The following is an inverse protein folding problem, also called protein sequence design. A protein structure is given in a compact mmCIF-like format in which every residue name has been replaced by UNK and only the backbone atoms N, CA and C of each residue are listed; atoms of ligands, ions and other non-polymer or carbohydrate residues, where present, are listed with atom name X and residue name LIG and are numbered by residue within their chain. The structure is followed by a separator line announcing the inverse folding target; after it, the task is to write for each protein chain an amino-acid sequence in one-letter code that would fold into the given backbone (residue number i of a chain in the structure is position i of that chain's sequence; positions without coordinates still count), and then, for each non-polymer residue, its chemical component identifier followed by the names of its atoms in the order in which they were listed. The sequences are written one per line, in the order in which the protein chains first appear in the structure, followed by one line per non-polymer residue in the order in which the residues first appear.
data_IF_048431215467
#
_entry.id   IF_048431215467
#
_cell.length_a   1.000
_cell.length_b   1.000
_cell.length_c   1.000
_cell.angle_alpha   90.00
_cell.angle_beta   90.00
_cell.angle_gamma   90.00
#
_symmetry.space_group_name_H-M   'P 1'
#
loop_
_entity.id
_entity.type
_entity.pdbx_description
1 polymer ?
#
# COMPACT_ATOMS: atom_id res chain seq x y z
N UNK A 1 -29.05 -0.13 17.55
CA UNK A 1 -27.94 -1.35 18.59
C UNK A 1 -26.67 -0.43 18.87
N UNK A 2 -26.95 -0.34 19.80
CA UNK A 2 -25.37 -0.21 20.98
C UNK A 2 -24.06 -0.98 21.67
N UNK A 3 -23.07 -0.80 20.94
CA UNK A 3 -22.11 -1.42 21.81
C UNK A 3 -21.87 -0.70 22.50
N UNK A 4 -20.77 -1.22 23.52
CA UNK A 4 -20.09 -0.41 24.35
C UNK A 4 -18.44 -1.17 24.10
N UNK A 5 -17.63 -0.15 23.50
CA UNK A 5 -16.87 -0.66 23.46
C UNK A 5 -14.83 -0.04 24.42
N UNK A 6 -14.28 -0.61 24.41
CA UNK A 6 -13.56 -0.36 25.57
C UNK A 6 -11.84 -0.26 24.20
N UNK A 7 -11.44 0.71 24.62
CA UNK A 7 -10.42 1.22 23.86
C UNK A 7 -9.02 1.17 24.80
N UNK A 8 -8.06 0.51 24.06
CA UNK A 8 -6.63 1.30 25.35
C UNK A 8 -5.94 3.00 25.35
N UNK A 9 -5.86 3.20 25.95
CA UNK A 9 -5.58 4.77 25.92
C UNK A 9 -4.16 5.12 25.04
N UNK A 10 -3.31 4.35 24.33
CA UNK A 10 -2.76 4.51 23.27
C UNK A 10 -3.00 4.56 22.09
N UNK A 11 -4.38 3.92 21.96
CA UNK A 11 -5.51 3.92 20.86
C UNK A 11 -6.31 5.05 20.87
N UNK A 12 -6.20 5.65 21.78
CA UNK A 12 -7.39 6.92 22.03
C UNK A 12 -6.73 8.23 21.75
N UNK A 13 -5.41 7.84 22.06
CA UNK A 13 -4.48 9.53 21.88
C UNK A 13 -4.29 9.14 20.46
N UNK A 14 -4.27 8.15 19.94
CA UNK A 14 -3.94 8.06 18.21
C UNK A 14 -5.26 8.65 17.56
N UNK A 15 -6.51 7.73 17.96
CA UNK A 15 -7.74 8.59 17.01
C UNK A 15 -7.67 10.21 17.34
N UNK A 16 -7.40 10.50 18.39
CA UNK A 16 -6.95 12.12 18.98
C UNK A 16 -6.67 12.49 18.09
N UNK A 17 -4.68 12.12 17.71
CA UNK A 17 -4.14 13.27 16.94
C UNK A 17 -4.02 13.19 15.90
N UNK A 18 -4.03 12.04 14.74
CA UNK A 18 -4.29 11.46 14.07
C UNK A 18 -5.12 11.46 13.17
N UNK A 19 -6.76 12.17 13.79
CA UNK A 19 -8.04 11.83 13.15
C UNK A 19 -8.14 10.56 11.62
N UNK A 20 -7.13 9.46 11.96
CA UNK A 20 -6.82 8.44 11.44
C UNK A 20 -7.52 7.29 11.51
N UNK A 21 -8.13 6.73 10.71
CA UNK A 21 -9.34 5.67 10.49
C UNK A 21 -8.07 4.40 11.31
N UNK A 22 -8.44 3.76 12.83
CA UNK A 22 -7.98 2.50 13.04
C UNK A 22 -8.95 1.44 12.69
N UNK A 23 -7.87 0.12 12.35
CA UNK A 23 -8.82 -1.32 11.93
C UNK A 23 -8.15 -2.30 12.89
N UNK A 24 -9.38 -2.89 13.66
CA UNK A 24 -8.81 -4.22 14.45
C UNK A 24 -10.26 -4.58 14.61
N UNK A 25 -9.60 -6.00 15.30
CA UNK A 25 -10.48 -6.57 16.34
C UNK A 25 -11.62 -6.18 17.16
N UNK A 26 -13.01 -6.36 17.41
CA UNK A 26 -13.55 -6.73 18.90
C UNK A 26 -13.49 -7.74 19.56
N UNK A 27 -13.00 -7.49 20.28
CA UNK A 27 -13.28 -9.24 21.45
C UNK A 27 -14.31 -8.97 22.37
N UNK A 28 -15.79 -9.93 21.88
CA UNK A 28 -16.60 -9.34 22.68
C UNK A 28 -16.40 -10.07 23.96
N UNK A 29 -16.70 -9.60 25.21
CA UNK A 29 -17.07 -10.04 26.40
C UNK A 29 -18.72 -10.39 27.03
N UNK A 30 -19.06 -9.52 26.05
CA UNK A 30 -20.61 -9.97 26.15
C UNK A 30 -21.56 -9.91 24.73
N UNK A 31 -22.41 -9.91 24.92
CA UNK A 31 -23.26 -9.23 23.19
C UNK A 31 -23.33 -7.44 23.22
N UNK A 32 -23.41 -6.87 24.13
CA UNK A 32 -23.36 -5.46 23.97
C UNK A 32 -22.16 -4.63 24.57
N UNK A 33 -20.81 -5.49 24.85
CA UNK A 33 -19.43 -4.97 25.01
C UNK A 33 -18.16 -5.38 25.25
N UNK A 34 -17.29 -5.02 24.24
CA UNK A 34 -16.01 -5.87 24.00
C UNK A 34 -15.03 -4.61 23.86
N UNK A 35 -13.73 -5.27 24.39
CA UNK A 35 -12.51 -4.96 23.89
C UNK A 35 -12.07 -4.87 22.32
N UNK A 36 -11.46 -3.05 21.66
CA UNK A 36 -11.00 -3.33 20.23
C UNK A 36 -9.07 -3.44 20.77
N UNK A 37 -8.97 -4.32 20.18
CA UNK A 37 -7.67 -4.32 19.97
C UNK A 37 -7.47 -4.19 18.64
N UNK A 38 -5.94 -3.25 18.31
CA UNK A 38 -5.69 -2.45 17.31
C UNK A 38 -5.26 -3.34 16.43
N UNK A 39 -5.21 -3.61 14.76
CA UNK A 39 -4.01 -4.34 14.25
C UNK A 39 -3.63 -3.38 13.80
N UNK A 40 -1.85 -3.29 14.23
CA UNK A 40 -0.85 -2.53 13.93
C UNK A 40 -0.72 -3.23 12.43
N UNK A 41 -0.99 -2.51 11.79
CA UNK A 41 -0.70 -2.29 9.69
C UNK A 41 0.43 -1.67 10.03
N UNK A 42 1.60 -2.26 9.80
CA UNK A 42 2.81 -1.61 9.31
C UNK A 42 2.20 -1.02 8.42
N UNK A 43 1.64 -0.03 8.12
CA UNK A 43 1.64 0.83 6.94
C UNK A 43 3.32 1.84 7.24
N UNK A 44 4.14 1.46 6.66
CA UNK A 44 5.09 2.41 6.71
C UNK A 44 4.45 3.39 7.52
N UNK A 45 4.92 4.30 8.48
CA UNK A 45 4.54 5.75 8.77
C UNK A 45 4.97 6.68 7.78
N UNK A 46 5.85 6.29 6.94
CA UNK A 46 5.79 7.23 5.39
C UNK A 46 4.66 6.71 4.15
N UNK A 47 3.59 6.69 4.91
CA UNK A 47 2.63 6.39 3.91
C UNK A 47 2.32 7.50 3.25
N UNK A 48 2.68 8.79 2.94
CA UNK A 48 3.30 10.06 2.36
C UNK A 48 4.38 10.22 2.08
N UNK A 49 5.31 9.07 1.69
CA UNK A 49 6.83 9.98 0.89
C UNK A 49 6.81 9.65 -0.48
N UNK A 50 6.07 10.58 -1.30
CA UNK A 50 6.41 10.89 -2.76
C UNK A 50 6.64 9.51 -3.22
N UNK A 51 6.16 8.44 -3.15
CA UNK A 51 6.01 7.83 -4.03
C UNK A 51 5.21 7.84 -5.69
N UNK A 52 6.42 7.92 -6.60
CA UNK A 52 5.55 8.28 -8.13
C UNK A 52 5.49 6.52 -8.44
N UNK A 53 4.46 6.39 -9.54
CA UNK A 53 4.22 4.95 -9.52
C UNK A 53 3.57 5.27 -11.32
N UNK A 54 3.48 4.17 -11.78
CA UNK A 54 2.97 3.99 -12.91
C UNK A 54 2.02 2.88 -12.85
N UNK A 55 1.17 2.42 -13.58
CA UNK A 55 0.26 1.68 -13.78
C UNK A 55 0.60 0.88 -15.13
N UNK A 56 0.86 -0.79 -15.46
CA UNK A 56 1.11 -1.13 -16.32
C UNK A 56 0.28 -1.93 -16.70
N UNK A 57 -0.19 -2.97 -18.04
CA UNK A 57 -1.62 -3.44 -18.31
C UNK A 57 -1.41 -4.80 -17.54
N UNK A 58 -0.42 -5.68 -17.38
CA UNK A 58 -0.63 -6.52 -15.92
C UNK A 58 -0.21 -6.01 -14.30
N UNK A 59 0.38 -5.20 -14.19
CA UNK A 59 1.08 -4.48 -13.32
C UNK A 59 1.56 -3.40 -12.74
N UNK A 60 2.20 -3.33 -11.73
CA UNK A 60 2.32 -1.76 -11.21
C UNK A 60 4.07 -1.41 -11.00
N UNK A 61 4.57 -0.54 -11.24
CA UNK A 61 5.91 -0.09 -10.87
C UNK A 61 5.78 1.12 -9.69
N UNK A 62 6.56 1.15 -8.89
CA UNK A 62 6.36 2.09 -7.70
C UNK A 62 7.91 2.48 -7.40
N UNK A 63 7.95 3.84 -7.62
CA UNK A 63 9.32 4.63 -6.85
C UNK A 63 9.01 5.05 -5.87
N UNK A 64 10.34 4.76 -4.66
CA UNK A 64 9.98 5.64 -3.51
C UNK A 64 11.41 6.09 -3.38
N UNK A 65 11.97 7.28 -2.43
CA UNK A 65 13.82 7.54 -2.15
C UNK A 65 14.33 6.30 -1.83
N UNK A 66 13.22 5.25 -1.14
CA UNK A 66 14.55 4.16 -0.38
C UNK A 66 14.84 2.86 -1.71
N UNK A 67 13.60 2.51 -2.29
CA UNK A 67 13.01 1.31 -3.06
C UNK A 67 12.71 1.60 -4.24
N UNK A 68 12.67 0.69 -5.26
CA UNK A 68 11.77 0.41 -6.44
C UNK A 68 11.14 -0.89 -6.65
N UNK A 69 9.95 -0.70 -6.97
CA UNK A 69 9.21 -2.01 -6.92
C UNK A 69 8.24 -2.35 -7.93
N UNK A 70 8.71 -3.18 -8.70
CA UNK A 70 7.66 -3.87 -10.13
C UNK A 70 7.30 -4.98 -9.18
N UNK A 71 5.83 -5.00 -9.75
CA UNK A 71 5.05 -6.57 -9.81
C UNK A 71 4.32 -6.17 -10.63
N UNK A 72 4.22 -7.73 -11.53
CA UNK A 72 3.42 -8.01 -12.65
C UNK A 72 3.25 -9.39 -12.06
N UNK A 73 1.37 -9.34 -12.60
CA UNK A 73 0.63 -10.69 -12.28
C UNK A 73 -0.26 -10.70 -14.10
N UNK A 74 0.19 -11.71 -15.18
CA UNK A 74 -0.13 -12.27 -16.11
C UNK A 74 -1.18 -13.85 -15.85
N UNK A 75 -2.39 -13.41 -16.10
CA UNK A 75 -3.43 -14.82 -16.13
C UNK A 75 -2.56 -15.60 -17.49
N UNK A 76 -2.08 -17.21 -16.82
CA UNK A 76 -1.95 -17.67 -18.04
C UNK A 76 -3.16 -18.16 -19.44
N UNK A 77 -4.27 -17.64 -19.00
CA UNK A 77 -5.47 -17.97 -19.70
C UNK A 77 -6.12 -16.76 -20.28
N UNK A 78 -5.20 -15.62 -20.29
CA UNK A 78 -5.55 -14.80 -21.01
C UNK A 78 -5.12 -14.58 -22.40
N UNK A 79 -5.80 -14.69 -23.32
CA UNK A 79 -5.96 -15.09 -24.94
C UNK A 79 -5.18 -13.79 -25.85
N UNK A 80 -4.42 -14.26 -27.04
CA UNK A 80 -3.80 -13.28 -27.32
C UNK A 80 -2.57 -12.38 -26.42
N UNK A 81 -2.05 -13.35 -24.70
CA UNK A 81 -0.81 -12.82 -24.45
C UNK A 81 0.18 -13.93 -24.17
N UNK A 82 1.56 -13.26 -24.69
CA UNK A 82 2.46 -14.73 -24.25
C UNK A 82 3.18 -13.99 -23.38
N UNK A 83 2.97 -14.70 -22.35
CA UNK A 83 3.72 -14.61 -21.07
C UNK A 83 5.61 -13.61 -20.81
N UNK A 84 5.87 -14.48 -22.00
CA UNK A 84 7.71 -13.66 -21.74
C UNK A 84 7.54 -12.72 -22.52
N UNK A 85 6.75 -12.36 -23.64
CA UNK A 85 6.67 -11.44 -23.96
C UNK A 85 6.02 -9.97 -23.25
N UNK A 86 4.71 -10.40 -22.82
CA UNK A 86 4.38 -9.47 -21.45
C UNK A 86 5.71 -8.69 -20.85
N UNK A 87 6.06 -9.77 -20.31
CA UNK A 87 7.38 -9.49 -19.02
C UNK A 87 8.36 -8.44 -19.87
N UNK A 88 8.71 -8.69 -21.15
CA UNK A 88 9.78 -8.01 -21.62
C UNK A 88 9.35 -6.45 -22.13
N UNK A 89 8.24 -6.48 -22.61
CA UNK A 89 7.67 -4.86 -23.31
C UNK A 89 6.92 -4.53 -22.12
N UNK A 90 6.93 -4.89 -20.51
CA UNK A 90 6.28 -4.38 -19.33
C UNK A 90 7.45 -3.64 -18.45
N UNK A 91 8.42 -4.66 -18.62
CA UNK A 91 9.72 -4.64 -18.08
C UNK A 91 10.37 -3.38 -18.70
N UNK A 92 10.35 -3.10 -19.90
CA UNK A 92 10.93 -1.92 -20.91
C UNK A 92 10.37 -0.84 -20.41
N UNK A 93 9.29 -0.58 -20.19
CA UNK A 93 8.14 0.04 -19.87
C UNK A 93 8.14 0.97 -18.13
N UNK A 94 8.53 0.33 -17.53
CA UNK A 94 9.01 -0.07 -16.33
C UNK A 94 9.72 0.69 -16.20
N UNK A 95 11.14 0.34 -17.28
CA UNK A 95 12.56 0.55 -16.68
C UNK A 95 12.32 2.00 -17.30
N UNK A 96 11.92 2.70 -18.12
CA UNK A 96 11.71 4.01 -18.61
C UNK A 96 11.38 5.10 -17.97
N UNK A 97 10.26 4.38 -17.25
CA UNK A 97 9.51 5.27 -16.23
C UNK A 97 10.53 5.72 -14.83
N UNK A 98 11.07 3.93 -14.96
CA UNK A 98 11.95 4.56 -13.36
C UNK A 98 13.34 5.59 -14.14
N UNK A 99 13.98 5.58 -15.04
CA UNK A 99 15.07 6.06 -15.62
C UNK A 99 14.47 7.68 -15.50
N UNK A 100 13.37 7.93 -16.15
CA UNK A 100 12.52 9.45 -16.00
C UNK A 100 12.39 9.87 -14.70
N UNK A 101 11.98 8.81 -14.00
CA UNK A 101 11.86 9.53 -12.51
C UNK A 101 13.41 9.96 -11.71
N UNK A 102 14.55 8.77 -11.68
CA UNK A 102 15.65 9.17 -11.35
C UNK A 102 16.26 10.29 -11.64
N UNK A 103 16.35 10.47 -13.19
CA UNK A 103 16.91 11.94 -13.37
C UNK A 103 16.15 12.96 -13.32
N UNK A 104 14.59 12.95 -12.89
CA UNK A 104 13.81 14.27 -12.07
C UNK A 104 14.35 14.56 -10.76
N UNK A 105 14.80 13.28 -9.94
CA UNK A 105 15.14 13.61 -8.78
C UNK A 105 16.60 13.66 -9.00
N UNK A 106 17.87 13.72 -9.46
CA UNK A 106 19.45 14.15 -9.53
C UNK A 106 18.93 15.29 -10.05
N UNK A 107 18.49 16.01 -10.84
CA UNK A 107 18.47 16.86 -11.14
C UNK A 107 17.88 18.19 -10.75
N UNK A 108 17.46 18.11 -9.27
CA UNK A 108 16.62 18.39 -8.17
C UNK A 108 17.74 19.06 -6.94
N UNK A 109 18.33 18.06 -7.00
CA UNK A 109 19.72 17.60 -5.75
C UNK A 109 21.03 18.25 -6.56
#
# INVERSE_FOLDING_TARGET
MELKIQISDNTYQRLLSSGSRLQGTIGLVNPNEGNFNEHIRHTPENGSDNSKYIRLRHGRVSVNENRVRFTLHIGLDEAGIIPSEAIENESREAGGFVDDILDTIERYH
#
